data_IF_189912326267
#
_entry.id   IF_189912326267
#
_cell.length_a   1.000
_cell.length_b   1.000
_cell.length_c   1.000
_cell.angle_alpha   90.00
_cell.angle_beta   90.00
_cell.angle_gamma   90.00
#
_symmetry.space_group_name_H-M   'P 1'
#
loop_
_entity.id
_entity.type
_entity.pdbx_description
1 polymer ?
#
# COMPACT_ATOMS: atom_id res chain seq x y z
N UNK A 1 6.57 38.29 10.04
CA UNK A 1 5.91 37.73 8.75
C UNK A 1 5.41 36.84 9.44
N UNK A 2 3.66 36.85 10.01
CA UNK A 2 3.14 35.82 10.83
C UNK A 2 2.84 33.99 9.32
N UNK A 3 3.89 33.57 10.48
CA UNK A 3 4.09 31.79 9.78
C UNK A 3 2.90 31.33 10.14
N UNK A 4 2.04 30.75 9.36
CA UNK A 4 0.80 30.42 9.30
C UNK A 4 1.17 28.82 10.06
N UNK A 5 0.04 28.39 11.39
CA UNK A 5 0.94 27.73 12.08
C UNK A 5 0.47 25.87 11.63
N UNK A 6 -0.19 25.86 10.04
CA UNK A 6 0.26 24.84 9.15
C UNK A 6 1.86 24.65 8.39
N UNK A 7 2.54 25.59 8.48
CA UNK A 7 3.84 25.20 7.95
C UNK A 7 4.68 24.73 9.15
N UNK A 8 4.09 25.05 10.60
CA UNK A 8 5.20 24.35 11.53
C UNK A 8 5.42 23.11 11.89
N UNK A 9 3.83 22.23 10.58
CA UNK A 9 4.22 20.62 10.93
C UNK A 9 4.74 20.01 9.91
N UNK A 10 4.89 20.98 9.03
CA UNK A 10 5.84 20.42 8.01
C UNK A 10 6.96 21.07 7.30
N UNK A 11 8.37 20.56 7.37
CA UNK A 11 9.68 20.90 7.10
C UNK A 11 9.66 21.49 5.59
N UNK A 12 10.26 22.82 5.75
CA UNK A 12 10.57 23.49 4.28
C UNK A 12 9.60 24.34 3.66
N UNK A 13 8.01 24.35 4.36
CA UNK A 13 7.60 25.02 3.75
C UNK A 13 6.43 24.77 2.90
N UNK A 14 6.82 23.16 2.40
CA UNK A 14 5.82 22.60 1.56
C UNK A 14 4.93 21.82 1.79
N UNK A 15 3.52 22.05 1.35
CA UNK A 15 2.80 21.75 1.33
C UNK A 15 2.65 20.13 0.51
N UNK A 16 2.31 18.76 1.17
CA UNK A 16 1.64 17.46 0.46
C UNK A 16 0.76 18.07 -0.65
N UNK A 17 1.10 16.71 -1.92
CA UNK A 17 0.68 16.99 -3.20
C UNK A 17 -0.39 15.59 -3.16
N UNK A 18 -1.39 15.79 -3.90
CA UNK A 18 -2.38 14.84 -3.85
C UNK A 18 -1.36 14.03 -5.64
N UNK A 19 -1.31 12.98 -5.43
CA UNK A 19 -0.70 12.50 -6.89
C UNK A 19 -1.66 11.40 -7.78
N UNK A 20 -2.85 10.33 -6.65
CA UNK A 20 -3.67 9.87 -7.45
C UNK A 20 -5.02 9.65 -6.06
N UNK A 21 -5.57 8.96 -6.81
CA UNK A 21 -6.57 8.05 -5.76
C UNK A 21 -7.55 6.90 -6.10
N UNK A 22 -7.64 6.31 -5.37
CA UNK A 22 -8.51 4.98 -5.89
C UNK A 22 -9.91 4.62 -4.87
N UNK A 23 -10.62 3.97 -5.57
CA UNK A 23 -11.76 3.57 -4.79
C UNK A 23 -11.78 2.08 -5.13
N UNK A 24 -11.79 1.47 -3.92
CA UNK A 24 -11.95 0.19 -3.58
C UNK A 24 -13.08 -0.44 -3.45
N UNK A 25 -14.15 -1.30 -4.39
CA UNK A 25 -15.18 -1.57 -3.63
C UNK A 25 -15.20 -3.04 -3.17
N UNK A 26 -15.88 -3.40 -2.21
CA UNK A 26 -16.06 -4.39 -1.84
C UNK A 26 -16.49 -5.68 -2.47
N UNK A 27 -16.91 -5.67 -4.31
CA UNK A 27 -16.84 -6.93 -4.74
C UNK A 27 -15.27 -6.95 -5.06
N UNK A 28 -14.65 -5.82 -5.81
CA UNK A 28 -12.96 -5.67 -6.31
C UNK A 28 -12.27 -6.60 -4.93
N UNK A 29 -12.65 -5.82 -3.82
CA UNK A 29 -11.74 -6.26 -2.91
C UNK A 29 -11.96 -7.72 -2.62
N UNK A 30 -13.03 -8.39 -2.53
CA UNK A 30 -13.31 -9.60 -2.45
C UNK A 30 -13.01 -10.70 -3.54
N UNK A 31 -12.93 -9.96 -4.49
CA UNK A 31 -12.69 -11.27 -5.74
C UNK A 31 -11.22 -10.98 -6.43
N UNK A 32 -10.41 -9.79 -5.89
CA UNK A 32 -9.48 -9.06 -6.88
C UNK A 32 -8.72 -8.65 -5.59
N UNK A 33 -8.43 -9.11 -4.23
CA UNK A 33 -7.11 -8.64 -3.72
C UNK A 33 -5.93 -8.16 -4.24
N UNK A 34 -5.65 -6.75 -3.51
CA UNK A 34 -4.60 -6.27 -3.98
C UNK A 34 -3.26 -6.69 -3.07
N UNK A 35 -2.15 -7.41 -3.52
CA UNK A 35 -1.61 -7.93 -3.18
C UNK A 35 -0.77 -6.91 -2.52
N UNK A 36 0.33 -7.36 -1.80
CA UNK A 36 1.77 -7.07 -1.20
C UNK A 36 2.58 -6.14 -2.30
N UNK A 37 2.46 -4.81 -2.11
CA UNK A 37 3.28 -3.73 -2.83
C UNK A 37 3.88 -2.82 -2.26
N UNK A 38 4.74 -1.77 -2.86
CA UNK A 38 4.91 -0.71 -1.90
C UNK A 38 5.36 0.25 -2.87
N UNK A 39 4.97 1.58 -2.56
CA UNK A 39 5.95 2.70 -3.17
C UNK A 39 7.00 3.56 -2.66
N UNK A 40 7.79 3.73 -3.01
CA UNK A 40 9.37 3.98 -2.39
C UNK A 40 9.12 5.53 -2.20
N UNK A 41 8.31 6.57 -2.61
CA UNK A 41 8.38 7.48 -2.70
C UNK A 41 6.82 8.50 -2.37
N UNK A 42 5.89 7.71 -2.09
CA UNK A 42 4.72 8.18 -1.65
C UNK A 42 4.24 7.71 -0.30
N UNK A 43 3.40 8.53 0.04
CA UNK A 43 2.59 7.78 1.54
C UNK A 43 0.95 7.47 0.86
N UNK A 44 0.82 6.85 1.46
CA UNK A 44 -0.78 5.98 1.05
C UNK A 44 -1.90 6.13 2.35
N UNK A 45 -3.06 6.31 2.30
CA UNK A 45 -3.62 6.41 2.89
C UNK A 45 -4.73 5.74 2.47
N UNK A 46 -5.46 4.75 3.31
CA UNK A 46 -6.62 4.27 3.01
C UNK A 46 -7.51 4.19 3.94
N UNK A 47 -8.97 4.99 3.88
CA UNK A 47 -9.81 4.56 4.88
C UNK A 47 -10.70 4.10 4.60
N UNK A 48 -11.35 3.10 5.71
CA UNK A 48 -12.26 2.00 5.39
C UNK A 48 -13.87 2.57 5.75
N UNK A 49 -14.15 2.66 4.54
CA UNK A 49 -15.51 3.89 4.30
C UNK A 49 -16.81 2.38 4.74
N UNK A 50 -16.29 1.12 4.47
CA UNK A 50 -17.70 0.66 4.90
C UNK A 50 -16.84 -1.01 5.12
N UNK A 51 -17.25 -1.78 5.86
CA UNK A 51 -17.10 -3.54 5.63
C UNK A 51 -15.87 -3.57 7.09
N UNK A 52 -15.08 -4.52 7.20
CA UNK A 52 -14.03 -4.96 7.82
C UNK A 52 -13.56 -5.91 7.51
N UNK A 53 -12.00 -6.62 7.57
CA UNK A 53 -10.69 -7.68 7.57
C UNK A 53 -9.77 -7.61 8.00
N UNK A 54 -8.82 -7.78 7.79
CA UNK A 54 -7.71 -7.76 7.86
C UNK A 54 -6.64 -7.15 6.43
N UNK A 55 -5.99 -6.41 7.14
CA UNK A 55 -5.25 -5.74 6.06
C UNK A 55 -3.50 -6.29 6.34
N UNK A 56 -3.01 -5.76 5.28
CA UNK A 56 -0.95 -6.02 5.80
C UNK A 56 -0.24 -4.63 5.62
N UNK A 57 0.31 -4.42 6.73
CA UNK A 57 1.43 -3.53 6.68
C UNK A 57 2.95 -3.61 7.03
N UNK A 58 3.37 -4.05 6.31
CA UNK A 58 5.09 -4.18 6.95
C UNK A 58 5.01 -5.83 6.83
N UNK A 59 4.82 -6.15 8.08
CA UNK A 59 5.31 -7.57 8.81
C UNK A 59 3.68 -7.97 9.48
N UNK A 60 2.90 -7.12 9.64
CA UNK A 60 1.52 -7.68 10.57
C UNK A 60 0.33 -7.85 9.63
N UNK A 61 -0.30 -8.32 10.46
CA UNK A 61 -2.06 -8.45 9.75
C UNK A 61 -2.65 -7.43 11.05
N UNK A 62 -3.43 -6.29 10.44
CA UNK A 62 -4.52 -5.52 11.08
C UNK A 62 -5.83 -5.86 10.55
N UNK A 63 -6.57 -6.16 12.06
CA UNK A 63 -8.15 -6.25 11.84
C UNK A 63 -8.52 -4.61 11.65
N UNK A 64 -9.01 -4.49 10.44
CA UNK A 64 -9.73 -3.45 10.30
C UNK A 64 -11.33 -3.06 10.06
N UNK A 65 -11.75 -1.74 10.74
CA UNK A 65 -13.42 -1.86 10.14
C UNK A 65 -13.34 -0.31 9.95
N UNK A 66 -14.70 -0.12 9.43
CA UNK A 66 -15.17 1.08 8.91
C UNK A 66 -14.73 2.24 9.74
N UNK A 67 -14.64 3.40 9.52
CA UNK A 67 -13.71 4.43 10.13
C UNK A 67 -12.25 4.07 10.27
N UNK A 68 -11.56 3.32 10.18
CA UNK A 68 -10.43 3.46 10.71
C UNK A 68 -9.48 3.76 9.17
N UNK A 69 -8.27 4.60 9.26
CA UNK A 69 -7.40 4.78 8.60
C UNK A 69 -6.05 3.62 8.92
N UNK A 70 -5.92 3.61 7.53
CA UNK A 70 -4.40 2.62 7.45
C UNK A 70 -3.23 3.81 7.18
N UNK A 71 -2.39 3.75 7.49
CA UNK A 71 -1.23 4.58 7.21
C UNK A 71 -0.10 3.55 6.50
N UNK A 72 0.27 3.69 5.12
CA UNK A 72 1.30 3.11 4.28
C UNK A 72 2.22 4.28 3.67
N UNK A 73 3.21 4.43 4.81
CA UNK A 73 4.37 5.10 4.68
C UNK A 73 5.21 4.67 3.54
N UNK A 74 5.94 5.79 2.77
CA UNK A 74 6.92 5.35 1.72
C UNK A 74 7.79 4.08 2.00
N UNK A 75 8.37 3.30 0.93
CA UNK A 75 8.81 2.30 1.53
C UNK A 75 8.21 1.19 1.83
N UNK A 76 7.28 1.01 3.04
CA UNK A 76 6.14 0.12 3.55
C UNK A 76 5.85 -1.07 2.62
N UNK A 77 5.97 -2.23 3.07
CA UNK A 77 5.28 -3.09 2.25
C UNK A 77 3.45 -3.09 2.95
N UNK A 78 2.79 -3.26 1.97
CA UNK A 78 1.56 -3.28 2.64
C UNK A 78 0.42 -3.68 1.34
N UNK A 79 -0.74 -4.88 1.62
CA UNK A 79 -1.28 -5.04 0.75
C UNK A 79 -2.87 -5.37 1.54
N UNK A 80 -3.38 -6.66 0.57
CA UNK A 80 -4.02 -7.49 1.16
C UNK A 80 -3.99 -8.63 1.28
N UNK A 81 -4.36 -9.73 1.81
CA UNK A 81 -4.39 -11.90 2.19
C UNK A 81 -5.31 -11.73 1.35
N UNK A 82 -5.17 -12.79 -0.01
CA UNK A 82 -5.84 -13.26 -0.85
C UNK A 82 -7.16 -14.48 -0.58
N UNK A 83 -6.57 -14.89 0.67
CA UNK A 83 -7.56 -15.90 1.38
C UNK A 83 -8.31 -15.32 2.23
N UNK A 84 -8.57 -13.94 2.71
CA UNK A 84 -9.75 -13.26 3.21
C UNK A 84 -10.51 -13.19 3.02
N UNK A 85 -11.86 -13.73 3.24
CA UNK A 85 -12.95 -13.05 1.84
C UNK A 85 -13.40 -11.67 2.72
N UNK A 86 -13.27 -10.50 2.07
CA UNK A 86 -13.57 -9.64 2.46
C UNK A 86 -14.49 -8.91 1.98
N UNK A 87 -15.00 -7.99 2.03
CA UNK A 87 -16.20 -7.14 1.70
C UNK A 87 -15.79 -5.75 2.49
N UNK A 88 -14.46 -4.78 2.02
CA UNK A 88 -14.73 -3.64 1.90
C UNK A 88 -14.44 -2.67 1.18
N UNK A 89 -15.48 -1.54 1.64
CA UNK A 89 -15.18 -0.58 0.08
C UNK A 89 -14.33 0.56 0.95
N UNK A 90 -13.04 0.67 0.63
CA UNK A 90 -12.05 1.89 0.89
C UNK A 90 -12.04 2.78 -0.03
N UNK A 91 -11.53 3.94 0.38
CA UNK A 91 -10.89 5.31 -0.64
C UNK A 91 -9.54 5.36 -0.17
N UNK A 92 -8.86 5.09 -1.16
CA UNK A 92 -6.95 5.35 -1.23
C UNK A 92 -6.72 7.20 -1.73
N UNK A 93 -5.62 7.32 -1.42
CA UNK A 93 -4.91 8.42 -1.59
C UNK A 93 -4.01 8.77 -1.77
N UNK A 94 -2.93 8.47 -2.71
CA UNK A 94 -1.16 8.28 -2.50
C UNK A 94 -0.92 10.01 -2.77
N UNK A 95 -0.17 10.52 -1.66
CA UNK A 95 0.58 11.72 -1.70
C UNK A 95 2.21 11.54 -1.70
N UNK A 96 2.69 13.21 -2.21
CA UNK A 96 3.84 13.32 -1.97
C UNK A 96 4.07 14.52 -1.55
N UNK A 97 5.65 15.07 -1.51
CA UNK A 97 5.96 15.84 -0.68
C UNK A 97 5.87 15.93 1.06
N UNK A 98 5.15 14.88 1.74
CA UNK A 98 5.09 14.59 2.95
C UNK A 98 6.33 14.88 3.47
N UNK A 99 6.70 15.88 3.89
CA UNK A 99 8.14 16.39 4.86
C UNK A 99 7.80 16.65 6.41
N UNK A 100 7.92 15.82 7.50
CA UNK A 100 7.00 16.27 8.68
C UNK A 100 8.06 16.10 9.89
N UNK A 101 8.43 17.05 10.56
CA UNK A 101 9.97 16.75 11.39
C UNK A 101 9.81 15.83 12.30
N UNK A 102 10.82 15.73 12.18
CA UNK A 102 11.20 13.80 12.60
C UNK A 102 11.22 12.75 12.36
N UNK A 103 10.52 12.59 10.94
CA UNK A 103 9.93 11.66 10.09
C UNK A 103 10.87 11.55 8.79
N UNK A 104 11.31 10.54 7.94
CA UNK A 104 11.58 10.61 6.71
C UNK A 104 10.49 11.09 6.23
N UNK A 105 11.20 11.63 4.55
CA UNK A 105 9.90 12.00 3.52
C UNK A 105 8.69 10.84 3.42
N UNK A 106 7.92 11.23 3.24
CA UNK A 106 6.74 10.80 3.03
C UNK A 106 6.17 9.84 4.21
N UNK A 107 6.46 10.30 5.27
CA UNK A 107 5.96 9.06 6.78
C UNK A 107 4.80 10.29 7.19
N UNK A 108 4.25 9.54 7.42
CA UNK A 108 3.09 9.99 8.50
C UNK A 108 3.22 9.61 10.10
N UNK A 109 3.88 8.48 10.22
CA UNK A 109 3.98 7.67 11.63
C UNK A 109 5.65 7.13 11.75
N UNK A 110 6.18 7.07 12.86
CA UNK A 110 7.45 6.37 12.76
C UNK A 110 7.29 5.03 12.57
N UNK A 111 7.79 4.48 12.37
CA UNK A 111 7.90 2.93 11.56
C UNK A 111 7.72 1.88 12.73
N UNK A 112 8.08 2.10 14.10
CA UNK A 112 7.28 1.15 15.38
C UNK A 112 5.81 1.50 15.34
N UNK A 113 5.01 2.57 15.04
CA UNK A 113 4.07 3.23 15.77
C UNK A 113 2.57 2.10 14.78
N UNK A 114 1.68 2.02 15.32
CA UNK A 114 0.74 1.20 14.80
C UNK A 114 0.55 2.18 13.42
N UNK A 115 0.05 1.09 12.86
CA UNK A 115 -0.29 2.09 11.19
C UNK A 115 -1.74 2.46 10.96
N UNK A 116 -2.61 1.85 12.20
CA UNK A 116 -3.81 1.85 12.10
C UNK A 116 -4.40 3.01 13.06
N UNK A 117 -5.06 4.28 12.94
CA UNK A 117 -5.45 5.00 13.12
C UNK A 117 -7.58 4.85 13.56
N UNK A 118 -7.77 4.42 14.39
CA UNK A 118 -9.01 4.81 14.57
C UNK A 118 -9.91 5.96 14.77
N UNK A 119 -10.45 6.38 13.15
CA UNK A 119 -11.04 7.96 13.12
C UNK A 119 -11.55 8.50 14.46
N UNK A 120 -12.93 7.87 14.86
CA UNK A 120 -13.70 7.62 15.84
C UNK A 120 -14.77 9.11 15.74
N UNK A 121 -14.73 9.68 16.08
CA UNK A 121 -15.99 10.76 15.74
C UNK A 121 -15.81 11.59 14.59
N UNK A 122 -14.62 11.39 14.40
CA UNK A 122 -13.99 12.28 12.99
C UNK A 122 -14.30 11.38 11.51
N UNK A 123 -14.01 10.19 11.65
CA UNK A 123 -14.64 9.22 10.68
C UNK A 123 -15.60 9.37 9.62
N UNK A 124 -16.54 10.35 9.96
CA UNK A 124 -17.82 10.35 9.19
C UNK A 124 -17.02 11.90 8.37
N UNK A 125 -16.20 12.76 8.91
CA UNK A 125 -16.28 14.18 8.04
C UNK A 125 -14.47 13.76 7.16
N UNK A 126 -13.66 12.73 7.28
CA UNK A 126 -12.81 12.20 6.91
C UNK A 126 -13.48 11.28 5.76
N UNK A 127 -14.21 10.40 5.66
CA UNK A 127 -14.57 10.16 4.60
C UNK A 127 -15.54 10.94 3.68
N UNK A 128 -16.56 11.75 3.84
CA UNK A 128 -16.31 12.64 3.26
C UNK A 128 -15.80 13.59 2.80
N UNK A 129 -14.18 14.05 2.80
CA UNK A 129 -13.65 14.57 2.25
C UNK A 129 -12.76 13.62 1.51
N UNK A 130 -12.42 12.44 1.68
CA UNK A 130 -11.76 11.37 0.96
C UNK A 130 -12.44 11.18 -0.18
N UNK A 131 -13.88 10.77 0.00
CA UNK A 131 -14.92 11.24 -1.14
C UNK A 131 -14.45 12.18 -2.02
N UNK A 132 -14.58 13.85 -1.77
CA UNK A 132 -14.28 14.40 -2.63
C UNK A 132 -13.03 14.48 -3.32
N UNK A 133 -12.10 14.31 -2.66
CA UNK A 133 -10.44 14.03 -3.61
C UNK A 133 -10.73 13.09 -4.16
N UNK A 134 -11.39 11.66 -4.14
CA UNK A 134 -11.57 11.24 -5.42
C UNK A 134 -12.75 12.00 -6.52
N UNK A 135 -13.78 12.62 -6.04
CA UNK A 135 -14.10 13.12 -7.43
C UNK A 135 -13.49 14.21 -7.93
N UNK A 136 -12.55 15.08 -7.41
CA UNK A 136 -11.78 16.37 -7.96
C UNK A 136 -10.71 15.83 -8.27
N UNK A 137 -10.22 14.62 -8.43
CA UNK A 137 -8.79 13.85 -8.75
C UNK A 137 -8.88 13.55 -9.67
N UNK A 138 -10.24 13.63 -10.73
CA UNK A 138 -10.42 13.12 -12.39
C UNK A 138 -9.76 14.77 -13.01
N UNK A 139 -9.80 15.70 -12.25
CA UNK A 139 -9.03 17.23 -13.11
C UNK A 139 -8.18 17.68 -11.77
N UNK A 140 -7.13 17.18 -11.68
CA UNK A 140 -5.93 17.37 -11.03
C UNK A 140 -5.08 18.97 -11.29
N UNK A 141 -5.24 19.37 -12.51
CA UNK A 141 -5.09 20.32 -13.47
C UNK A 141 -5.19 21.33 -12.87
N UNK A 142 -6.95 21.66 -12.96
CA UNK A 142 -7.69 22.82 -12.26
C UNK A 142 -8.11 22.69 -10.84
N UNK A 143 -8.06 21.14 -10.52
CA UNK A 143 -8.36 21.19 -8.81
C UNK A 143 -6.96 20.65 -7.94
N UNK A 144 -5.97 20.78 -8.56
CA UNK A 144 -5.03 20.47 -7.51
C UNK A 144 -4.69 20.84 -6.52
N UNK A 145 -4.58 22.25 -6.28
CA UNK A 145 -4.38 23.56 -4.82
C UNK A 145 -5.39 23.25 -4.31
N UNK A 146 -6.75 22.74 -4.43
CA UNK A 146 -7.42 22.33 -3.07
C UNK A 146 -7.50 20.86 -3.08
N UNK A 147 -7.36 19.93 -3.93
CA UNK A 147 -7.14 18.36 -3.74
C UNK A 147 -5.47 18.32 -2.93
N UNK A 148 -4.53 19.17 -2.82
CA UNK A 148 -3.68 19.56 -1.74
C UNK A 148 -4.12 19.95 -0.40
N UNK A 149 -4.91 20.69 -0.49
CA UNK A 149 -5.59 21.64 0.93
C UNK A 149 -6.37 20.99 1.76
N UNK A 150 -7.09 19.49 0.97
CA UNK A 150 -7.85 18.85 1.63
C UNK A 150 -6.71 17.67 2.58
N UNK A 151 -5.95 17.24 1.49
CA UNK A 151 -5.42 16.47 2.50
C UNK A 151 -4.02 16.33 3.07
N UNK A 152 -3.89 17.88 2.71
CA UNK A 152 -3.17 18.49 4.03
C UNK A 152 -3.70 18.73 5.57
N UNK A 153 -5.25 18.80 5.16
CA UNK A 153 -6.58 18.95 6.30
C UNK A 153 -6.93 17.75 6.76
N UNK A 154 -6.53 16.34 5.93
CA UNK A 154 -6.74 14.68 6.66
C UNK A 154 -5.26 14.96 7.25
N UNK A 155 -3.98 14.97 6.94
CA UNK A 155 -3.27 14.65 7.65
C UNK A 155 -2.88 15.19 9.10
N UNK A 156 -3.46 16.48 9.10
CA UNK A 156 -3.34 17.51 10.11
C UNK A 156 -4.21 16.95 11.18
N UNK A 157 -5.69 16.52 10.34
CA UNK A 157 -6.60 15.30 11.63
C UNK A 157 -5.86 14.29 12.21
N UNK A 158 -5.59 13.57 11.45
CA UNK A 158 -4.38 12.11 11.64
C UNK A 158 -3.38 12.33 12.37
N UNK A 159 -2.58 13.03 12.33
CA UNK A 159 -1.59 13.64 13.46
C UNK A 159 -2.18 14.33 14.99
N UNK A 160 -3.24 14.96 14.57
CA UNK A 160 -3.86 15.24 15.93
C UNK A 160 -4.58 14.12 16.47
N UNK A 161 -5.20 13.63 16.03
CA UNK A 161 -5.46 11.48 16.52
C UNK A 161 -4.23 10.99 17.27
N UNK A 162 -3.38 11.03 16.13
CA UNK A 162 -2.57 10.64 16.80
C UNK A 162 -1.72 10.23 17.87
N UNK A 163 -1.64 11.75 18.28
CA UNK A 163 -1.14 12.51 19.22
C UNK A 163 -1.56 12.55 21.11
N UNK A 164 -3.22 12.44 20.22
CA UNK A 164 -4.39 12.15 21.47
C UNK A 164 -4.10 10.99 21.96
N UNK A 165 -3.39 9.85 21.97
CA UNK A 165 -3.10 8.84 22.41
C UNK A 165 -3.62 7.51 22.14
N UNK A 166 -4.75 7.75 21.36
CA UNK A 166 -5.98 6.77 21.03
C UNK A 166 -5.16 5.60 20.18
N UNK A 167 -3.52 4.99 20.45
CA UNK A 167 -3.44 4.32 19.54
C UNK A 167 -3.18 2.82 20.26
N UNK A 168 -3.38 2.18 19.35
CA UNK A 168 -3.02 0.14 19.88
C UNK A 168 -1.87 0.35 19.77
N UNK A 169 -1.27 -0.47 20.94
CA UNK A 169 0.24 -0.73 20.98
C UNK A 169 0.26 -2.66 19.92
N UNK A 170 0.88 -2.35 18.89
CA UNK A 170 0.96 -3.54 18.39
C UNK A 170 1.94 -4.88 18.74
N UNK A 171 1.42 -5.96 19.24
CA UNK A 171 1.71 -7.22 20.00
C UNK A 171 3.39 -7.29 19.57
N UNK A 172 4.18 -7.55 20.56
CA UNK A 172 5.31 -7.80 20.35
C UNK A 172 6.24 -9.24 19.87
N UNK A 173 6.33 -8.99 18.32
CA UNK A 173 6.52 -10.58 17.90
C UNK A 173 8.69 -10.11 18.31
N UNK A 174 8.72 -11.73 18.38
CA UNK A 174 9.86 -11.98 18.60
C UNK A 174 10.34 -12.88 17.37
N UNK A 175 10.83 -11.89 16.38
CA UNK A 175 11.10 -11.68 14.77
C UNK A 175 12.32 -12.86 14.32
N UNK A 176 12.40 -14.35 13.95
CA UNK A 176 13.63 -14.40 13.29
C UNK A 176 14.70 -13.62 12.74
N UNK A 177 15.71 -13.25 13.25
CA UNK A 177 16.94 -12.40 12.61
C UNK A 177 17.06 -12.97 11.23
N UNK A 178 17.30 -14.11 11.05
CA UNK A 178 17.74 -14.33 9.59
C UNK A 178 16.36 -14.53 8.62
N UNK A 179 14.93 -14.73 9.17
CA UNK A 179 13.65 -14.74 8.39
C UNK A 179 13.80 -13.26 7.60
N UNK A 180 14.11 -12.49 8.68
CA UNK A 180 13.64 -10.99 8.36
C UNK A 180 14.95 -10.64 7.99
N UNK A 181 16.19 -11.12 7.62
CA UNK A 181 17.35 -11.14 6.13
C UNK A 181 16.59 -11.29 5.48
N UNK A 182 16.10 -12.66 5.09
CA UNK A 182 15.65 -13.29 3.62
C UNK A 182 14.46 -12.12 3.02
N UNK A 183 13.27 -11.62 4.09
CA UNK A 183 12.91 -11.25 3.66
C UNK A 183 12.75 -10.03 3.08
N UNK A 184 13.68 -9.16 3.81
CA UNK A 184 14.75 -7.89 3.54
C UNK A 184 14.92 -7.82 2.14
N UNK A 185 15.85 -9.19 2.14
CA UNK A 185 16.86 -9.39 0.85
C UNK A 185 15.66 -9.43 -0.60
N UNK A 186 14.36 -10.65 -0.44
CA UNK A 186 13.25 -10.32 -1.47
C UNK A 186 12.76 -9.30 -1.26
N UNK A 187 12.32 -8.57 -0.46
CA UNK A 187 11.77 -7.11 -1.18
C UNK A 187 12.35 -6.25 -1.64
N UNK A 188 13.76 -6.05 -1.16
CA UNK A 188 14.65 -5.42 -2.23
C UNK A 188 15.20 -5.88 -3.65
N UNK A 189 15.13 -6.82 -3.72
CA UNK A 189 15.63 -7.98 -5.03
C UNK A 189 14.72 -8.20 -6.00
N UNK A 190 13.55 -7.82 -5.50
CA UNK A 190 12.19 -8.78 -6.41
C UNK A 190 12.01 -8.41 -8.01
N UNK A 191 12.34 -7.46 -8.53
CA UNK A 191 13.01 -7.02 -9.88
C UNK A 191 14.12 -7.72 -10.37
N UNK A 192 14.61 -8.72 -9.00
CA UNK A 192 16.03 -9.34 -10.27
C UNK A 192 15.76 -10.62 -10.19
N UNK A 193 16.77 -11.90 -11.31
CA UNK A 193 16.37 -13.07 -11.36
C UNK A 193 17.02 -13.66 -10.04
N UNK A 194 16.15 -14.17 -9.31
CA UNK A 194 16.47 -14.93 -8.44
C UNK A 194 15.88 -16.62 -7.97
N UNK A 195 16.94 -16.98 -7.48
CA UNK A 195 16.60 -18.42 -7.13
C UNK A 195 17.13 -18.84 -5.40
N UNK A 196 16.69 -19.95 -5.15
CA UNK A 196 16.89 -19.99 -3.63
C UNK A 196 18.41 -20.27 -3.21
N UNK A 197 19.55 -20.73 -4.30
CA UNK A 197 21.25 -20.81 -4.77
C UNK A 197 21.60 -19.40 -4.38
N UNK A 198 20.59 -18.13 -5.55
CA UNK A 198 20.99 -17.01 -5.41
C UNK A 198 20.78 -15.88 -4.14
N UNK A 199 19.79 -16.45 -3.53
CA UNK A 199 19.22 -15.88 -1.88
C UNK A 199 20.42 -16.36 -1.00
N UNK A 200 20.87 -17.89 -1.09
CA UNK A 200 21.32 -19.08 -0.49
C UNK A 200 22.91 -18.07 -0.05
N UNK A 201 23.43 -17.96 -1.43
CA UNK A 201 24.38 -17.74 -1.37
C UNK A 201 24.86 -16.25 -1.27
N UNK A 202 24.12 -15.00 -1.29
CA UNK A 202 23.97 -13.76 -1.30
C UNK A 202 24.05 -13.54 0.41
N UNK A 203 23.30 -14.48 1.59
CA UNK A 203 23.21 -14.48 2.96
C UNK A 203 23.91 -14.89 4.01
N UNK A 204 24.88 -16.28 2.99
CA UNK A 204 25.91 -16.85 3.10
C UNK A 204 24.88 -17.78 4.36
N UNK A 205 23.77 -18.33 3.76
CA UNK A 205 22.99 -19.43 4.08
C UNK A 205 22.62 -20.56 2.92
N UNK A 206 22.33 -21.93 3.40
CA UNK A 206 21.70 -22.76 2.77
C UNK A 206 20.44 -22.71 1.97
N UNK A 207 20.26 -23.21 1.01
CA UNK A 207 18.70 -23.01 0.42
C UNK A 207 18.14 -23.82 1.39
N UNK A 208 18.36 -24.80 1.64
CA UNK A 208 17.34 -26.04 2.45
C UNK A 208 16.92 -25.04 3.71
N UNK A 209 17.82 -24.46 4.48
CA UNK A 209 17.93 -24.02 5.96
C UNK A 209 17.14 -22.57 5.74
N UNK A 210 17.16 -21.87 4.59
CA UNK A 210 16.73 -20.76 4.13
C UNK A 210 15.04 -20.71 4.01
N UNK A 211 14.81 -22.01 3.56
CA UNK A 211 13.49 -22.30 3.21
C UNK A 211 12.59 -22.63 4.23
N UNK A 212 13.46 -23.16 5.11
CA UNK A 212 12.97 -23.82 6.79
C UNK A 212 12.59 -22.62 7.27
N UNK A 213 13.58 -21.98 7.76
CA UNK A 213 13.57 -20.42 8.57
C UNK A 213 12.63 -19.73 8.05
N UNK A 214 12.39 -19.60 6.62
CA UNK A 214 11.63 -18.29 6.26
C UNK A 214 10.18 -19.07 6.21
N UNK A 215 9.69 -20.17 5.49
CA UNK A 215 8.49 -21.05 5.98
C UNK A 215 7.54 -21.38 7.41
N UNK A 216 9.11 -21.32 8.34
CA UNK A 216 9.06 -21.43 9.76
C UNK A 216 7.83 -20.27 10.54
N UNK A 217 8.61 -18.95 9.66
CA UNK A 217 8.49 -17.94 10.47
C UNK A 217 7.08 -17.19 9.90
N UNK A 218 7.01 -17.05 8.26
CA UNK A 218 6.00 -16.32 7.69
C UNK A 218 5.11 -17.73 6.67
N UNK A 219 5.06 -18.24 7.06
CA UNK A 219 4.01 -19.45 6.80
C UNK A 219 4.36 -20.51 5.44
N UNK A 220 5.13 -19.52 4.84
CA UNK A 220 4.52 -19.98 3.29
C UNK A 220 6.43 -20.04 2.53
N UNK A 221 6.90 -20.57 1.42
CA UNK A 221 8.15 -20.46 0.95
C UNK A 221 8.32 -19.28 0.57
N UNK A 222 9.88 -19.25 0.01
CA UNK A 222 10.40 -18.06 -0.06
C UNK A 222 9.97 -17.28 -1.64
N UNK A 223 10.09 -18.52 -2.41
CA UNK A 223 10.10 -18.01 -3.94
C UNK A 223 8.12 -17.95 -3.81
N UNK A 224 7.38 -18.59 -3.56
CA UNK A 224 5.77 -17.88 -3.24
C UNK A 224 5.83 -16.44 -2.85
N UNK A 225 6.53 -16.40 -1.83
CA UNK A 225 6.34 -15.08 -1.17
C UNK A 225 6.73 -13.43 -1.85
N UNK A 226 7.88 -14.43 -2.95
CA UNK A 226 8.43 -13.49 -3.89
C UNK A 226 7.95 -13.24 -5.63
N UNK A 227 7.31 -14.62 -5.28
CA UNK A 227 5.68 -14.28 -6.48
C UNK A 227 4.70 -13.17 -6.10
N UNK A 228 4.00 -13.55 -5.10
CA UNK A 228 3.33 -12.70 -4.78
C UNK A 228 3.56 -11.25 -4.60
N UNK A 229 4.71 -11.18 -4.26
CA UNK A 229 5.67 -9.48 -4.22
C UNK A 229 5.43 -9.20 -5.43
N UNK A 230 6.17 -9.76 -6.64
CA UNK A 230 5.77 -9.47 -8.11
C UNK A 230 4.36 -9.17 -8.45
N UNK A 231 3.66 -9.93 -8.38
CA UNK A 231 1.70 -10.00 -8.80
C UNK A 231 1.82 -8.15 -8.25
N UNK A 232 1.99 -8.31 -6.93
CA UNK A 232 1.39 -6.93 -6.29
C UNK A 232 2.26 -5.78 -6.82
N UNK A 233 3.74 -5.80 -7.64
CA UNK A 233 4.00 -4.46 -7.80
C UNK A 233 3.10 -5.02 -9.35
N UNK A 234 3.27 -5.74 -10.14
CA UNK A 234 2.66 -6.13 -11.57
C UNK A 234 1.14 -5.46 -11.36
N UNK A 235 0.51 -5.28 -10.15
CA UNK A 235 -0.84 -4.60 -9.60
C UNK A 235 -0.95 -3.22 -9.90
N UNK A 236 0.32 -2.98 -8.89
CA UNK A 236 0.47 -1.51 -9.04
C UNK A 236 0.45 -0.89 -10.36
N UNK A 237 1.85 -1.45 -11.30
CA UNK A 237 2.10 -1.02 -12.08
C UNK A 237 0.61 -0.86 -13.76
N UNK A 238 -0.23 -1.62 -13.22
CA UNK A 238 -1.56 -2.32 -14.03
C UNK A 238 -2.28 -0.85 -14.10
N UNK A 239 -2.55 -0.84 -12.67
CA UNK A 239 -3.39 0.75 -12.06
C UNK A 239 -2.91 2.18 -12.75
N UNK A 240 -1.62 1.99 -11.91
CA UNK A 240 -1.23 3.30 -11.89
C UNK A 240 -0.57 3.86 -13.19
N UNK A 241 0.18 2.83 -14.50
CA UNK A 241 0.19 3.28 -15.34
C UNK A 241 -0.11 2.67 -16.82
N UNK A 242 0.30 2.87 -17.64
CA UNK A 242 -0.44 2.88 -19.24
C UNK A 242 1.06 1.83 -19.88
N UNK A 243 1.90 1.49 -19.01
CA UNK A 243 3.14 0.15 -19.22
C UNK A 243 2.71 -0.96 -19.65
N UNK A 244 3.06 -1.35 -21.22
CA UNK A 244 2.77 -2.28 -21.95
C UNK A 244 2.83 -3.78 -20.87
N UNK A 245 1.90 -4.54 -20.85
CA UNK A 245 1.91 -5.85 -19.91
C UNK A 245 2.95 -6.35 -20.18
N UNK A 246 3.89 -6.55 -21.39
CA UNK A 246 5.08 -7.53 -21.54
C UNK A 246 5.88 -7.04 -21.10
N UNK A 247 6.18 -5.29 -21.33
CA UNK A 247 7.21 -4.44 -20.69
C UNK A 247 6.94 -5.05 -18.76
N UNK A 248 5.67 -5.01 -18.32
CA UNK A 248 5.69 -5.35 -16.87
C UNK A 248 6.27 -6.85 -16.32
N UNK A 249 5.70 -7.99 -17.50
CA UNK A 249 6.26 -9.19 -17.28
C UNK A 249 7.99 -8.77 -17.24
N UNK A 250 8.96 -8.62 -17.76
CA UNK A 250 10.24 -8.33 -18.40
C UNK A 250 10.26 -7.31 -17.27
N UNK A 251 9.82 -6.48 -16.58
CA UNK A 251 10.54 -5.73 -15.57
C UNK A 251 10.58 -6.56 -14.03
N UNK A 252 9.82 -7.73 -14.33
CA UNK A 252 9.27 -8.72 -12.96
C UNK A 252 9.91 -9.66 -13.24
N UNK A 253 10.73 -10.12 -13.84
CA UNK A 253 11.70 -11.13 -14.57
C UNK A 253 11.00 -12.23 -14.89
N UNK A 254 9.52 -12.28 -14.80
CA UNK A 254 8.86 -13.41 -15.65
C UNK A 254 9.23 -14.36 -16.72
N UNK A 255 10.19 -13.66 -17.56
CA UNK A 255 10.96 -14.29 -18.88
C UNK A 255 10.14 -14.49 -19.73
N UNK A 256 9.12 -14.59 -20.07
CA UNK A 256 7.46 -14.43 -20.91
C UNK A 256 6.19 -14.33 -19.95
N UNK A 257 5.53 -13.71 -20.94
CA UNK A 257 4.59 -13.02 -21.03
C UNK A 257 3.30 -14.03 -20.90
N UNK A 258 3.54 -15.08 -21.59
CA UNK A 258 2.31 -16.40 -21.14
C UNK A 258 2.76 -17.08 -19.69
N UNK A 259 4.13 -16.99 -19.04
CA UNK A 259 4.29 -17.49 -17.70
C UNK A 259 3.77 -16.50 -16.67
N UNK A 260 4.57 -15.04 -17.09
CA UNK A 260 3.38 -14.25 -16.30
C UNK A 260 2.08 -13.76 -16.40
N UNK A 261 1.16 -14.42 -17.56
CA UNK A 261 -0.65 -14.21 -17.48
C UNK A 261 -0.99 -15.28 -16.82
N UNK A 262 -0.02 -16.56 -16.46
CA UNK A 262 -0.46 -17.75 -15.70
C UNK A 262 -0.36 -17.57 -14.41
N UNK A 263 0.67 -17.24 -13.87
CA UNK A 263 0.81 -16.54 -12.55
C UNK A 263 -0.19 -15.34 -11.69
N UNK A 264 0.13 -14.84 -12.61
CA UNK A 264 -1.41 -13.48 -12.42
C UNK A 264 -2.25 -14.04 -12.29
N UNK A 265 -3.05 -14.78 -13.15
CA UNK A 265 -4.33 -15.06 -13.21
C UNK A 265 -4.23 -16.13 -11.97
N UNK A 266 -3.27 -17.26 -11.77
CA UNK A 266 -3.60 -17.76 -10.26
C UNK A 266 -3.69 -17.00 -9.41
N UNK A 267 -2.87 -15.88 -8.95
CA UNK A 267 -2.81 -15.12 -7.80
C UNK A 267 -4.26 -14.38 -7.86
N UNK A 268 -4.66 -13.64 -8.83
CA UNK A 268 -5.65 -12.89 -8.59
C UNK A 268 -7.25 -13.06 -9.45
N UNK A 269 -7.64 -13.98 -10.22
CA UNK A 269 -7.96 -14.98 -10.52
C UNK A 269 -8.30 -14.44 -11.73
N UNK A 270 -8.21 -13.23 -12.30
CA UNK A 270 -8.12 -12.79 -13.43
C UNK A 270 -7.09 -12.45 -14.37
N UNK A 271 -7.16 -12.00 -15.80
CA UNK A 271 -5.66 -11.97 -16.34
C UNK A 271 -5.32 -10.28 -16.09
N UNK A 272 -4.11 -10.22 -16.19
CA UNK A 272 -3.64 -8.89 -15.97
C UNK A 272 -4.22 -7.87 -16.99
N UNK A 273 -4.66 -8.34 -18.51
CA UNK A 273 -5.66 -7.18 -18.82
C UNK A 273 -6.57 -6.99 -18.86
N UNK A 274 -7.47 -7.94 -17.92
CA UNK A 274 -8.54 -7.67 -17.33
C UNK A 274 -8.52 -6.98 -16.42
N UNK A 275 -7.91 -7.01 -15.75
CA UNK A 275 -7.12 -6.35 -13.92
C UNK A 275 -7.14 -5.14 -14.32
N UNK A 276 -6.73 -4.74 -15.30
CA UNK A 276 -6.42 -3.32 -15.51
C UNK A 276 -7.53 -2.49 -15.88
N UNK A 277 -8.52 -3.34 -17.30
CA UNK A 277 -9.84 -2.93 -16.98
C UNK A 277 -10.32 -2.59 -16.18
N UNK A 278 -10.81 -3.55 -15.24
CA UNK A 278 -11.45 -3.25 -14.24
C UNK A 278 -11.51 -2.51 -13.48
N UNK A 279 -10.32 -1.63 -13.26
CA UNK A 279 -10.17 -0.45 -12.59
C UNK A 279 -9.95 0.98 -13.59
N UNK A 280 -9.86 0.57 -14.55
CA UNK A 280 -9.88 1.86 -15.86
C UNK A 280 -11.75 2.61 -15.89
N UNK A 281 -12.20 0.95 -16.03
CA UNK A 281 -13.67 1.52 -15.95
C UNK A 281 -14.69 1.79 -14.50
N UNK A 282 -14.09 1.00 -13.28
CA UNK A 282 -14.53 1.83 -11.67
C UNK A 282 -14.36 3.32 -11.91
N UNK A 283 -12.65 3.74 -12.51
CA UNK A 283 -12.55 5.20 -12.16
C UNK A 283 -13.32 6.09 -13.64
N UNK A 284 -14.00 5.76 -14.44
CA UNK A 284 -14.57 6.13 -15.13
C UNK A 284 -16.37 6.22 -14.94
N UNK A 285 -16.57 5.06 -14.11
CA UNK A 285 -18.44 5.13 -14.24
C UNK A 285 -18.65 5.85 -12.76
N UNK A 286 -17.77 6.04 -11.85
CA UNK A 286 -17.69 6.99 -10.95
C UNK A 286 -17.52 8.62 -10.69
N UNK A 287 -16.23 8.53 -11.79
CA UNK A 287 -16.46 9.97 -12.60
C UNK A 287 -17.00 10.93 -13.22
N UNK A 288 -18.37 10.05 -13.52
CA UNK A 288 -19.80 10.27 -14.50
C UNK A 288 -21.00 10.75 -13.61
N UNK A 289 -20.87 10.42 -12.39
CA UNK A 289 -22.38 10.94 -11.70
C UNK A 289 -22.13 12.56 -10.77
#
# INVERSE_FOLDING_TARGET
MYEHPIFREFRGGKLPRLVMTHVITAEHSAEHARLQHLHEDMLELFYVAQGSGEYEVGRHSYYVQRGDMIICNAGVLHGEEPAAKRKILSYCISLTDVALYGLPDNYLLPLDADPIIPCGRLSGKIGEIMQLLTMFSADLQALGPICDSLSCGILLMLLGIARSGSHRTPPPKIDDAIAKRIKTYLDQHYSAPLSLERIGHALNISPSYLSHVFKKEYGEAPMQYLYKRRIGEAQSLLIDTDTPIGEIADRLCYGTINHFNTVFKKYVGITPGRYRKSFKTMDSDEKGV
#
